data_IF_891652910210
#
_entry.id   IF_891652910210
#
_cell.length_a   1.000
_cell.length_b   1.000
_cell.length_c   1.000
_cell.angle_alpha   90.00
_cell.angle_beta   90.00
_cell.angle_gamma   90.00
#
_symmetry.space_group_name_H-M   'P 1'
#
loop_
_entity.id
_entity.type
_entity.pdbx_description
1 polymer ?
#
# COMPACT_ATOMS: atom_id res chain seq x y z
N UNK A 1 14.43 -2.26 -18.05
CA UNK A 1 13.61 -1.29 -16.64
C UNK A 1 12.17 -2.07 -16.67
N UNK A 2 11.25 -1.79 -17.65
CA UNK A 2 9.93 -2.90 -17.86
C UNK A 2 10.04 -4.12 -17.29
N UNK A 3 10.35 -4.86 -16.55
CA UNK A 3 10.68 -6.37 -16.36
C UNK A 3 10.31 -5.76 -14.15
N UNK A 4 11.13 -5.25 -14.13
CA UNK A 4 11.33 -4.58 -12.63
C UNK A 4 10.19 -3.91 -12.38
N UNK A 5 9.53 -3.03 -13.04
CA UNK A 5 8.02 -2.43 -13.27
C UNK A 5 6.85 -2.97 -13.04
N UNK A 6 7.02 -4.40 -14.17
CA UNK A 6 5.74 -5.14 -13.92
C UNK A 6 5.69 -6.09 -13.10
N UNK A 7 7.01 -6.90 -12.17
CA UNK A 7 7.15 -7.10 -11.11
C UNK A 7 6.61 -6.24 -10.03
N UNK A 8 6.65 -5.26 -9.90
CA UNK A 8 6.27 -4.34 -9.08
C UNK A 8 4.26 -4.09 -9.22
N UNK A 9 3.77 -3.83 -10.35
CA UNK A 9 2.71 -3.20 -11.01
C UNK A 9 1.66 -4.80 -10.18
N UNK A 10 2.67 -6.14 -10.80
CA UNK A 10 1.76 -7.56 -10.35
C UNK A 10 1.85 -7.64 -8.67
N UNK A 11 3.18 -7.14 -7.61
CA UNK A 11 3.15 -7.24 -6.55
C UNK A 11 1.61 -6.45 -5.96
N UNK A 12 1.58 -5.27 -6.38
CA UNK A 12 0.49 -4.05 -5.87
C UNK A 12 -0.71 -4.74 -6.49
N UNK A 13 -1.24 -5.09 -7.57
CA UNK A 13 -2.23 -5.99 -7.79
C UNK A 13 -2.65 -7.08 -6.91
N UNK A 14 -1.73 -7.86 -6.69
CA UNK A 14 -1.98 -9.35 -6.01
C UNK A 14 -2.24 -8.79 -4.47
N UNK A 15 -1.54 -7.71 -3.79
CA UNK A 15 -1.44 -7.09 -2.62
C UNK A 15 -3.14 -6.23 -2.42
N UNK A 16 -3.02 -5.65 -3.34
CA UNK A 16 -4.80 -5.06 -3.79
C UNK A 16 -5.86 -5.86 -3.20
N UNK A 17 -5.76 -7.18 -3.89
CA UNK A 17 -6.77 -8.23 -4.23
C UNK A 17 -6.61 -9.47 -3.06
N UNK A 18 -6.00 -8.88 -2.43
CA UNK A 18 -5.57 -9.96 -1.23
C UNK A 18 -6.56 -9.29 -0.05
N UNK A 19 -5.86 -7.94 -0.27
CA UNK A 19 -6.61 -6.61 1.40
C UNK A 19 -8.33 -7.12 1.12
N UNK A 20 -8.97 -6.75 -0.20
CA UNK A 20 -10.01 -6.70 -0.56
C UNK A 20 -10.42 -8.17 -0.37
N UNK A 21 -10.14 -9.35 -0.38
CA UNK A 21 -10.33 -10.63 -0.20
C UNK A 21 -10.64 -10.75 1.44
N UNK A 22 -9.86 -10.24 2.54
CA UNK A 22 -9.78 -10.39 3.48
C UNK A 22 -10.86 -9.38 4.05
N UNK A 23 -11.01 -7.74 3.42
CA UNK A 23 -12.14 -7.61 3.63
C UNK A 23 -13.44 -7.46 3.85
N UNK A 24 -13.98 -8.13 2.57
CA UNK A 24 -15.21 -9.10 2.34
C UNK A 24 -15.35 -10.16 3.35
N UNK A 25 -14.64 -10.65 4.02
CA UNK A 25 -14.85 -11.72 5.02
C UNK A 25 -14.92 -11.39 6.59
N UNK A 26 -14.60 -9.74 6.28
CA UNK A 26 -14.42 -9.11 7.93
C UNK A 26 -15.95 -8.84 8.27
N UNK A 27 -16.26 -9.05 9.40
CA UNK A 27 -17.52 -8.44 9.98
C UNK A 27 -18.15 -6.70 10.00
N UNK A 28 -16.94 -6.20 9.71
CA UNK A 28 -16.51 -4.56 9.55
C UNK A 28 -15.52 -4.55 8.84
N UNK A 29 -15.84 -4.47 7.46
CA UNK A 29 -14.74 -4.39 6.53
C UNK A 29 -13.94 -2.62 6.60
N UNK A 30 -15.13 -1.76 6.45
CA UNK A 30 -14.33 -0.52 6.53
C UNK A 30 -13.42 0.03 7.88
N UNK A 31 -14.09 -0.51 8.97
CA UNK A 31 -12.52 -0.25 10.23
C UNK A 31 -11.75 -1.08 9.88
N UNK A 32 -11.71 -2.59 9.00
CA UNK A 32 -10.26 -3.58 8.78
C UNK A 32 -9.17 -2.78 7.80
N UNK A 33 -10.13 -2.10 6.87
CA UNK A 33 -9.52 -1.23 5.95
C UNK A 33 -9.04 0.14 6.47
N UNK A 34 -9.12 0.49 7.44
CA UNK A 34 -9.05 1.75 8.32
C UNK A 34 -7.80 0.80 9.03
N UNK A 35 -7.83 0.52 9.92
CA UNK A 35 -6.81 -0.03 10.94
C UNK A 35 -5.51 -0.52 10.56
N UNK A 36 -5.97 -1.24 9.15
CA UNK A 36 -4.83 -1.90 8.21
C UNK A 36 -4.62 -0.84 7.79
N UNK A 37 -5.00 0.23 7.17
CA UNK A 37 -4.31 1.74 6.65
C UNK A 37 -3.10 2.26 7.56
N UNK A 38 -3.31 2.35 8.82
CA UNK A 38 -2.70 2.87 9.93
C UNK A 38 -1.75 1.92 10.26
N UNK A 39 -1.76 0.64 10.15
CA UNK A 39 -0.97 -0.04 10.52
C UNK A 39 0.30 -0.14 9.54
N UNK A 40 -0.09 -0.04 8.25
CA UNK A 40 1.09 0.09 7.29
C UNK A 40 2.03 1.33 7.18
N UNK A 41 1.14 2.30 7.11
CA UNK A 41 1.58 4.05 7.56
C UNK A 41 2.77 3.65 8.59
N UNK A 42 2.46 3.65 9.74
CA UNK A 42 3.64 3.12 10.93
C UNK A 42 4.67 2.38 10.55
N UNK A 43 4.31 1.04 9.89
CA UNK A 43 5.53 0.60 8.95
C UNK A 43 6.08 1.17 7.84
N UNK A 44 5.79 1.92 7.21
CA UNK A 44 6.34 3.15 6.33
C UNK A 44 7.13 3.85 6.94
N UNK A 45 6.98 4.52 8.30
CA UNK A 45 7.96 5.27 8.97
C UNK A 45 8.78 4.52 9.17
N UNK A 46 9.07 3.38 9.44
CA UNK A 46 9.84 2.72 9.89
C UNK A 46 11.36 2.19 8.94
N UNK A 47 10.89 2.25 7.70
CA UNK A 47 11.40 1.81 7.03
C UNK A 47 12.61 2.74 6.92
N UNK A 48 13.95 1.90 6.87
CA UNK A 48 15.31 2.05 6.76
C UNK A 48 16.29 0.86 6.47
N UNK A 49 16.53 1.77 4.64
CA UNK A 49 17.66 0.62 3.71
C UNK A 49 18.81 0.78 4.80
N UNK A 50 18.96 0.04 5.46
CA UNK A 50 20.68 -0.48 5.62
C UNK A 50 21.83 0.18 4.23
N UNK A 51 22.73 1.18 4.85
CA UNK A 51 23.47 1.68 3.72
C UNK A 51 23.25 2.60 2.91
N UNK A 52 22.09 2.91 3.15
CA UNK A 52 21.60 4.48 2.26
C UNK A 52 21.63 5.15 3.03
N UNK A 53 22.29 6.83 2.80
CA UNK A 53 22.38 7.72 3.84
C UNK A 53 21.47 8.73 3.56
N UNK A 54 20.63 8.44 2.73
CA UNK A 54 19.12 9.25 2.30
C UNK A 54 18.15 8.71 2.58
N UNK A 55 17.61 7.70 3.71
CA UNK A 55 16.61 7.28 4.59
C UNK A 55 15.11 7.88 4.32
N UNK A 56 15.35 9.07 4.49
CA UNK A 56 14.19 10.12 4.36
C UNK A 56 13.33 10.08 3.15
N UNK A 57 14.61 9.79 2.10
CA UNK A 57 13.51 9.62 0.59
C UNK A 57 13.27 8.65 0.32
N UNK A 58 13.50 7.31 0.81
CA UNK A 58 13.11 6.36 1.04
C UNK A 58 11.76 6.28 1.39
N UNK A 59 11.24 6.95 2.52
CA UNK A 59 10.20 7.23 3.31
C UNK A 59 9.01 7.63 2.47
N UNK A 60 9.85 8.40 2.43
CA UNK A 60 8.90 9.59 1.56
C UNK A 60 8.39 8.78 0.22
N UNK A 61 8.87 8.25 -0.67
CA UNK A 61 8.70 7.88 -1.68
C UNK A 61 7.26 6.32 -1.65
N UNK A 62 8.26 5.62 -0.49
CA UNK A 62 7.24 4.20 0.50
C UNK A 62 5.47 4.98 0.75
N UNK A 63 5.81 6.04 1.46
CA UNK A 63 4.52 6.51 1.80
C UNK A 63 3.54 7.22 0.86
N UNK A 64 4.25 7.51 -0.67
CA UNK A 64 3.37 7.93 -1.24
C UNK A 64 3.05 6.99 -2.31
N UNK A 65 3.57 5.89 -2.38
CA UNK A 65 3.20 4.42 -3.30
C UNK A 65 1.76 4.02 -2.32
N UNK A 66 2.14 4.14 -0.72
CA UNK A 66 0.93 3.32 0.25
C UNK A 66 -0.61 3.95 -0.26
N UNK A 67 -0.38 5.82 -0.12
CA UNK A 67 -1.18 6.27 -0.11
C UNK A 67 -1.64 6.48 -1.66
N UNK A 68 -0.97 6.02 -2.77
CA UNK A 68 -1.89 5.62 -4.31
C UNK A 68 -2.22 4.53 -4.11
N UNK A 69 -1.87 3.13 -3.54
CA UNK A 69 -2.50 2.05 -3.61
C UNK A 69 -4.35 2.44 -2.75
N UNK A 70 -3.73 3.33 -1.40
CA UNK A 70 -5.55 3.49 -1.24
C UNK A 70 -6.23 4.23 -1.52
N UNK A 71 -5.85 5.04 -2.72
CA UNK A 71 -6.48 6.15 -3.17
C UNK A 71 -7.19 5.32 -4.29
N UNK A 72 -6.62 4.70 -5.18
CA UNK A 72 -7.36 3.65 -5.82
C UNK A 72 -8.32 2.51 -5.16
N UNK A 73 -8.42 2.49 -3.94
CA UNK A 73 -9.35 1.83 -3.84
C UNK A 73 -10.33 2.10 -3.41
N UNK A 74 -10.48 3.65 -3.68
CA UNK A 74 -11.96 4.23 -3.48
C UNK A 74 -13.06 3.69 -4.62
N UNK A 75 -14.27 3.87 -4.01
CA UNK A 75 -15.23 3.10 -4.84
C UNK A 75 -14.95 3.83 -6.36
N UNK A 76 -15.20 3.30 -7.67
CA UNK A 76 -15.22 3.66 -9.05
C UNK A 76 -16.18 5.21 -8.75
N UNK A 77 -15.98 6.52 -9.26
CA UNK A 77 -16.54 7.88 -9.06
C UNK A 77 -17.42 6.73 -9.79
N UNK A 78 -19.30 7.38 -9.08
CA UNK A 78 -20.27 7.00 -10.31
C UNK A 78 -20.87 8.56 -10.77
N UNK A 79 -20.25 8.27 -11.92
CA UNK A 79 -20.17 9.04 -13.35
C UNK A 79 -21.42 8.60 -14.74
#
# INVERSE_FOLDING_TARGET
MDELNGRMIACQILITGLIARVANNSSDPLRFLTDFRDEIRAVVKGVSIAGMDNTDRVRLIAQQTVNELFSLMKPPSSD
#
